data_IF_953414584007
#
_entry.id   IF_953414584007
#
_cell.length_a   1.000
_cell.length_b   1.000
_cell.length_c   1.000
_cell.angle_alpha   90.00
_cell.angle_beta   90.00
_cell.angle_gamma   90.00
#
_symmetry.space_group_name_H-M   'P 1'
#
loop_
_entity.id
_entity.type
_entity.pdbx_description
1 polymer ?
#
# COMPACT_ATOMS: atom_id res chain seq x y z
N UNK A 1 -7.37 -33.81 76.05
CA UNK A 1 -6.66 -34.76 74.74
C UNK A 1 -7.41 -33.60 73.55
N UNK A 2 -8.47 -32.40 73.85
CA UNK A 2 -8.56 -31.89 72.50
C UNK A 2 -8.13 -30.87 72.09
N UNK A 3 -7.20 -29.91 73.42
CA UNK A 3 -6.21 -29.06 72.84
C UNK A 3 -5.24 -28.89 72.04
N UNK A 4 -4.24 -30.12 71.89
CA UNK A 4 -3.62 -30.73 71.04
C UNK A 4 -3.71 -30.44 69.60
N UNK A 5 -5.04 -31.13 68.91
CA UNK A 5 -5.30 -30.94 67.67
C UNK A 5 -5.52 -29.73 66.64
N UNK A 6 -6.45 -28.69 68.09
CA UNK A 6 -6.33 -27.18 67.25
C UNK A 6 -5.21 -26.62 67.29
N UNK A 7 -4.28 -26.82 68.38
CA UNK A 7 -2.98 -26.32 68.12
C UNK A 7 -2.04 -26.81 66.64
N UNK A 8 -2.08 -28.01 66.37
CA UNK A 8 -1.37 -28.79 65.27
C UNK A 8 -2.65 -27.86 64.29
N UNK A 9 -3.46 -27.79 63.96
CA UNK A 9 -4.39 -27.49 62.85
C UNK A 9 -4.21 -25.83 62.71
N UNK A 10 -4.02 -25.30 63.39
CA UNK A 10 -3.33 -23.66 63.88
C UNK A 10 -1.89 -23.82 62.99
N UNK A 11 -1.20 -24.65 63.55
CA UNK A 11 0.30 -24.37 63.28
C UNK A 11 0.36 -25.17 61.26
N UNK A 12 -0.75 -25.53 60.89
CA UNK A 12 -0.97 -26.19 59.57
C UNK A 12 -1.44 -25.02 58.98
N UNK A 13 -2.11 -24.68 59.33
CA UNK A 13 -3.03 -22.86 58.71
C UNK A 13 -2.11 -22.13 58.20
N UNK A 14 -0.98 -21.79 59.49
CA UNK A 14 0.17 -20.95 59.19
C UNK A 14 1.28 -21.26 58.34
N UNK A 15 1.53 -22.88 58.34
CA UNK A 15 2.63 -23.32 57.37
C UNK A 15 2.07 -23.17 56.17
N UNK A 16 0.98 -22.84 55.39
CA UNK A 16 0.27 -23.53 54.27
C UNK A 16 0.23 -21.56 54.12
N UNK A 17 -0.71 -20.48 54.65
CA UNK A 17 -0.27 -19.21 54.56
C UNK A 17 0.80 -18.77 54.43
N UNK A 18 2.39 -18.93 54.93
CA UNK A 18 3.38 -18.77 55.20
C UNK A 18 4.33 -19.46 53.64
N UNK A 19 3.73 -20.61 53.26
CA UNK A 19 4.36 -21.02 51.98
C UNK A 19 3.45 -20.16 50.31
N UNK A 20 2.07 -19.98 50.53
CA UNK A 20 1.58 -19.15 49.72
C UNK A 20 1.86 -17.72 49.60
N UNK A 21 2.34 -17.14 50.73
CA UNK A 21 2.66 -16.04 50.51
C UNK A 21 4.32 -15.45 50.09
N UNK A 22 5.07 -16.60 50.89
CA UNK A 22 6.59 -16.60 50.07
C UNK A 22 6.01 -17.21 48.55
N UNK A 23 5.68 -17.70 47.99
CA UNK A 23 5.10 -18.00 46.52
C UNK A 23 4.53 -16.72 46.00
N UNK A 24 3.64 -16.11 46.54
CA UNK A 24 3.29 -14.79 45.91
C UNK A 24 3.97 -13.78 45.59
N UNK A 25 4.82 -13.93 46.92
CA UNK A 25 6.11 -13.00 46.89
C UNK A 25 7.05 -13.16 45.74
N UNK A 26 7.83 -14.66 45.57
CA UNK A 26 8.33 -14.84 44.89
C UNK A 26 7.65 -14.46 43.31
N UNK A 27 6.30 -14.70 43.35
CA UNK A 27 5.89 -14.45 41.82
C UNK A 27 5.63 -12.75 41.55
N UNK A 28 5.74 -11.87 42.63
CA UNK A 28 5.76 -10.75 42.09
C UNK A 28 6.47 -9.59 42.17
N UNK A 29 7.60 -10.57 43.21
CA UNK A 29 8.97 -9.68 43.25
C UNK A 29 10.19 -9.93 41.78
N UNK A 30 10.14 -11.70 42.34
CA UNK A 30 11.43 -11.86 42.03
C UNK A 30 11.98 -12.53 40.60
N UNK A 31 10.30 -12.21 39.65
CA UNK A 31 9.95 -13.06 38.58
C UNK A 31 9.50 -12.10 37.74
N UNK A 32 10.56 -11.09 36.95
CA UNK A 32 10.27 -10.67 36.18
C UNK A 32 9.85 -10.68 34.92
N UNK A 33 9.63 -11.98 34.86
CA UNK A 33 8.62 -12.75 33.49
C UNK A 33 7.37 -12.47 33.45
N UNK A 34 6.47 -12.28 34.17
CA UNK A 34 5.73 -11.84 34.41
C UNK A 34 5.29 -10.32 34.67
N UNK A 35 5.51 -9.41 34.96
CA UNK A 35 5.75 -8.32 34.91
C UNK A 35 6.19 -7.97 33.01
N UNK A 36 6.98 -8.70 32.44
CA UNK A 36 7.29 -8.50 31.14
C UNK A 36 6.28 -8.74 29.96
N UNK A 37 5.42 -10.26 30.46
CA UNK A 37 4.67 -10.56 29.87
C UNK A 37 3.41 -10.21 29.67
N UNK A 38 3.01 -9.16 31.46
CA UNK A 38 1.43 -8.05 31.71
C UNK A 38 1.66 -7.03 30.53
N UNK A 39 2.88 -6.75 30.61
CA UNK A 39 3.53 -5.30 29.82
C UNK A 39 3.48 -5.88 28.35
N UNK A 40 3.78 -7.16 27.92
CA UNK A 40 3.94 -7.15 26.38
C UNK A 40 2.26 -7.39 25.81
N UNK A 41 1.14 -8.08 27.44
CA UNK A 41 0.21 -8.39 26.60
C UNK A 41 -1.02 -6.55 26.86
N UNK A 42 -0.38 -5.86 27.22
CA UNK A 42 -1.08 -4.31 27.93
C UNK A 42 -0.52 -3.52 27.03
N UNK A 43 0.83 -3.31 26.27
CA UNK A 43 1.51 -2.25 25.47
C UNK A 43 1.12 -3.00 23.62
N UNK A 44 0.68 -2.31 22.91
CA UNK A 44 0.48 -2.65 21.66
C UNK A 44 0.98 -1.76 20.65
N UNK A 45 1.98 -2.03 19.59
CA UNK A 45 2.40 -1.22 18.27
C UNK A 45 1.49 -0.92 17.25
N UNK A 46 1.23 0.13 17.21
CA UNK A 46 0.30 0.82 16.29
C UNK A 46 1.01 1.45 15.00
N UNK A 47 0.61 0.70 14.39
CA UNK A 47 2.08 1.49 12.88
C UNK A 47 1.09 2.62 12.49
N UNK A 48 2.14 4.10 12.12
CA UNK A 48 1.55 4.90 11.52
C UNK A 48 1.94 4.71 10.26
N UNK A 49 1.43 4.98 8.92
CA UNK A 49 1.43 5.23 7.97
C UNK A 49 1.96 6.80 7.76
N UNK A 50 2.97 6.07 6.40
CA UNK A 50 3.76 7.82 5.71
C UNK A 50 2.57 8.06 4.36
N UNK A 51 2.70 9.50 4.58
CA UNK A 51 2.39 9.84 3.22
C UNK A 51 3.40 9.56 2.25
N UNK A 52 2.89 9.09 0.79
CA UNK A 52 3.49 8.22 -0.02
C UNK A 52 4.02 9.66 -0.90
N UNK A 53 5.62 9.91 -1.08
CA UNK A 53 5.88 10.98 -2.31
C UNK A 53 4.88 11.37 -3.15
N UNK A 54 4.65 12.64 -3.46
CA UNK A 54 4.25 13.03 -5.15
C UNK A 54 5.25 12.94 -5.95
N UNK A 55 4.52 12.73 -6.95
CA UNK A 55 5.66 13.08 -8.47
C UNK A 55 5.05 13.71 -9.38
N UNK A 56 5.75 14.57 -9.93
CA UNK A 56 5.62 16.18 -10.20
C UNK A 56 6.54 16.11 -11.99
N UNK A 57 5.78 16.87 -13.20
CA UNK A 57 6.85 17.10 -14.09
C UNK A 57 7.84 17.81 -14.30
N UNK A 58 8.92 17.79 -15.28
CA UNK A 58 9.45 18.68 -15.31
C UNK A 58 9.60 20.38 -14.58
N UNK A 59 8.33 20.60 -14.90
CA UNK A 59 7.52 22.07 -14.44
C UNK A 59 7.16 21.98 -12.94
N UNK A 60 7.75 21.03 -12.30
CA UNK A 60 7.00 20.94 -10.63
C UNK A 60 4.88 20.93 -10.81
N UNK A 61 5.23 19.97 -11.80
CA UNK A 61 3.27 20.13 -12.05
C UNK A 61 2.87 18.76 -11.50
N UNK A 62 2.12 18.40 -10.48
CA UNK A 62 1.37 17.65 -10.26
C UNK A 62 0.89 16.15 -11.29
N UNK A 63 1.66 15.11 -11.40
CA UNK A 63 1.06 14.03 -12.01
C UNK A 63 0.57 12.90 -11.09
N UNK A 64 1.24 12.43 -10.30
CA UNK A 64 0.52 11.88 -8.71
C UNK A 64 0.57 12.46 -7.53
N UNK A 65 -0.17 12.09 -6.86
CA UNK A 65 -0.26 12.22 -5.32
C UNK A 65 -1.41 11.11 -4.45
N UNK A 66 -1.71 11.69 -3.36
CA UNK A 66 -2.21 10.79 -2.25
C UNK A 66 -3.68 11.11 -2.27
N UNK A 67 -4.84 10.65 -2.31
CA UNK A 67 -6.23 11.08 -2.11
C UNK A 67 -6.44 10.48 -0.66
N UNK A 68 -7.20 11.27 -0.11
CA UNK A 68 -7.66 10.47 1.20
C UNK A 68 -8.79 9.48 1.21
N UNK A 69 -8.15 8.58 1.34
CA UNK A 69 -9.60 7.53 1.49
C UNK A 69 -9.07 6.58 3.10
N UNK A 70 -10.49 6.18 2.97
CA UNK A 70 -11.02 5.29 4.63
C UNK A 70 -10.67 3.72 4.55
N UNK A 71 -10.58 2.84 4.87
CA UNK A 71 -10.91 1.85 5.47
C UNK A 71 -11.81 1.51 6.83
N UNK A 72 -12.69 0.59 6.59
CA UNK A 72 -13.53 0.43 7.67
C UNK A 72 -13.53 -0.85 8.22
N UNK A 73 -13.87 -1.65 9.31
CA UNK A 73 -12.96 -2.19 10.51
C UNK A 73 -14.59 -2.98 10.94
N UNK A 74 -14.85 -4.05 11.93
CA UNK A 74 -16.16 -4.37 12.49
C UNK A 74 -15.41 -5.18 13.09
N UNK A 75 -15.81 -5.43 14.56
CA UNK A 75 -15.51 -6.05 16.05
C UNK A 75 -16.80 -6.43 15.71
N UNK A 76 -16.71 -8.07 15.62
CA UNK A 76 -18.20 -8.70 15.72
C UNK A 76 -18.76 -8.43 17.08
N UNK A 77 -18.05 -8.71 18.03
CA UNK A 77 -18.60 -8.86 19.67
C UNK A 77 -19.18 -7.31 19.99
N UNK A 78 -18.70 -6.27 19.46
CA UNK A 78 -19.07 -4.97 20.06
C UNK A 78 -20.25 -4.22 18.52
N UNK A 79 -20.27 -5.48 17.49
CA UNK A 79 -21.39 -4.93 16.65
C UNK A 79 -22.86 -4.34 16.91
N UNK A 80 -23.69 -3.09 16.62
CA UNK A 80 -24.34 -2.99 16.89
C UNK A 80 -24.99 -2.38 16.23
N UNK A 81 -26.70 -2.07 15.57
CA UNK A 81 -26.82 -1.04 14.77
C UNK A 81 -28.52 -0.64 15.15
N UNK A 82 -29.13 0.17 15.03
CA UNK A 82 -30.73 0.48 15.29
C UNK A 82 -31.38 -0.26 13.56
N UNK A 83 -30.47 0.13 12.86
CA UNK A 83 -31.02 0.04 11.32
C UNK A 83 -30.12 -0.53 10.11
N UNK A 84 -30.20 -1.93 10.08
CA UNK A 84 -29.40 -2.35 9.42
C UNK A 84 -29.78 -2.17 7.70
N UNK A 85 -30.82 -1.11 7.52
CA UNK A 85 -31.08 -0.94 6.14
C UNK A 85 -30.03 0.33 5.81
N UNK A 86 -30.74 1.15 6.59
CA UNK A 86 -29.73 2.32 6.34
C UNK A 86 -28.02 2.30 6.60
N UNK A 87 -27.84 0.85 7.39
CA UNK A 87 -26.38 1.08 6.94
C UNK A 87 -25.87 0.43 6.19
N UNK A 88 -26.27 -0.79 5.04
CA UNK A 88 -26.66 -1.18 3.86
C UNK A 88 -26.49 -0.15 2.54
N UNK A 89 -27.52 1.20 2.93
CA UNK A 89 -27.26 2.19 2.23
C UNK A 89 -26.38 2.93 2.51
N UNK A 90 -26.05 3.29 3.58
CA UNK A 90 -24.47 4.23 3.32
C UNK A 90 -23.39 3.78 3.40
N UNK A 91 -22.91 2.13 2.98
CA UNK A 91 -22.11 1.40 2.63
C UNK A 91 -21.73 1.03 1.00
N UNK A 92 -23.22 1.14 0.69
CA UNK A 92 -23.60 0.84 -0.89
C UNK A 92 -23.22 -0.68 -1.23
N UNK A 93 -23.72 -1.73 0.03
CA UNK A 93 -22.98 -2.92 -0.11
C UNK A 93 -24.91 -3.73 -0.04
N UNK A 94 -24.49 -5.10 -0.65
CA UNK A 94 -26.01 -5.55 -0.54
C UNK A 94 -25.86 -6.33 1.12
N UNK A 95 -27.45 -6.71 1.14
CA UNK A 95 -27.34 -7.92 2.87
C UNK A 95 -26.35 -9.30 2.19
N UNK A 96 -26.58 -9.39 1.46
CA UNK A 96 -25.69 -10.64 1.16
C UNK A 96 -24.45 -10.52 1.49
N UNK A 97 -23.95 -9.22 0.91
CA UNK A 97 -22.29 -9.25 0.78
C UNK A 97 -21.86 -8.76 2.12
N UNK A 98 -22.92 -7.89 2.96
CA UNK A 98 -22.97 -7.97 4.36
C UNK A 98 -22.34 -9.13 5.50
N UNK A 99 -23.97 -9.70 4.96
CA UNK A 99 -23.87 -11.17 5.79
C UNK A 99 -22.49 -11.96 5.64
N UNK A 100 -22.11 -12.35 4.39
CA UNK A 100 -21.06 -12.71 4.00
C UNK A 100 -19.70 -12.45 4.88
N UNK A 101 -19.12 -10.82 4.54
CA UNK A 101 -18.08 -9.91 5.44
C UNK A 101 -18.42 -9.86 7.08
N UNK A 102 -19.54 -10.19 7.54
CA UNK A 102 -20.02 -10.27 8.66
C UNK A 102 -19.49 -11.54 9.54
N UNK A 103 -19.49 -12.78 8.54
CA UNK A 103 -19.50 -14.11 9.10
C UNK A 103 -17.95 -14.15 8.73
N UNK A 104 -17.48 -13.87 7.55
CA UNK A 104 -16.15 -14.19 7.71
C UNK A 104 -14.97 -13.26 8.89
N UNK A 105 -15.58 -12.02 9.19
CA UNK A 105 -15.23 -11.50 10.53
C UNK A 105 -15.32 -12.34 11.89
N UNK A 106 -16.56 -12.76 12.38
CA UNK A 106 -16.81 -13.76 13.01
C UNK A 106 -15.95 -15.09 13.07
N UNK A 107 -15.88 -15.60 11.94
CA UNK A 107 -14.42 -16.37 11.73
C UNK A 107 -13.25 -16.26 11.96
N UNK A 108 -12.84 -15.28 11.82
CA UNK A 108 -11.43 -14.65 11.90
C UNK A 108 -11.39 -14.24 13.49
N UNK A 109 -12.16 -13.51 14.23
CA UNK A 109 -12.33 -13.27 15.76
C UNK A 109 -13.52 -12.86 15.84
N UNK A 110 -13.94 -12.58 17.51
CA UNK A 110 -15.07 -12.00 17.81
C UNK A 110 -14.72 -10.81 18.45
N UNK A 111 -13.35 -10.50 18.72
CA UNK A 111 -13.04 -8.88 19.24
C UNK A 111 -11.87 -8.38 19.19
N UNK A 112 -11.18 -9.14 17.75
CA UNK A 112 -10.31 -8.49 16.81
C UNK A 112 -11.05 -7.66 15.86
N UNK A 113 -10.86 -6.52 15.64
CA UNK A 113 -10.86 -5.94 14.34
C UNK A 113 -10.81 -6.46 12.66
N UNK A 114 -11.95 -6.59 12.13
CA UNK A 114 -11.78 -7.17 11.16
C UNK A 114 -12.44 -6.33 9.87
N UNK A 115 -11.44 -6.06 8.67
CA UNK A 115 -11.68 -5.33 7.38
C UNK A 115 -13.25 -5.80 7.16
N UNK A 116 -14.20 -4.73 7.04
CA UNK A 116 -15.37 -4.54 6.16
C UNK A 116 -15.90 -4.04 5.38
N UNK A 117 -14.76 -2.41 5.01
CA UNK A 117 -14.86 -1.84 3.62
C UNK A 117 -13.65 -1.37 3.74
N UNK A 118 -13.20 -1.19 1.90
CA UNK A 118 -12.13 -0.94 1.70
C UNK A 118 -12.19 0.22 0.77
N UNK A 119 -11.15 0.95 1.25
CA UNK A 119 -11.52 2.50 0.00
C UNK A 119 -12.42 3.29 -0.06
N UNK A 120 -13.05 3.73 0.84
CA UNK A 120 -14.24 4.65 1.00
C UNK A 120 -13.10 5.78 0.80
N UNK A 121 -13.81 6.47 -0.43
CA UNK A 121 -13.27 8.10 -0.91
C UNK A 121 -14.01 8.89 -0.37
N UNK A 122 -13.10 10.34 0.11
CA UNK A 122 -13.46 11.02 1.08
C UNK A 122 -15.26 11.55 1.07
N UNK A 123 -15.74 11.99 -0.32
CA UNK A 123 -16.99 12.55 -0.57
C UNK A 123 -18.27 11.66 0.26
N UNK A 124 -17.79 10.44 -0.04
CA UNK A 124 -18.46 8.91 0.33
C UNK A 124 -18.80 9.59 1.61
N UNK A 125 -17.20 8.89 2.34
CA UNK A 125 -17.31 9.22 4.15
C UNK A 125 -17.68 10.77 4.49
N UNK A 126 -17.69 11.61 3.71
CA UNK A 126 -17.99 13.15 4.56
C UNK A 126 -19.85 12.86 4.71
N UNK A 127 -20.52 12.43 3.79
CA UNK A 127 -21.69 11.98 3.65
C UNK A 127 -22.57 11.02 4.74
N UNK A 128 -20.93 9.89 4.91
CA UNK A 128 -21.95 8.81 6.54
C UNK A 128 -21.14 8.93 7.67
N UNK A 129 -20.19 10.16 7.64
CA UNK A 129 -19.77 10.62 8.83
C UNK A 129 -20.32 10.65 9.70
N UNK A 130 -21.34 11.43 9.93
CA UNK A 130 -22.26 11.77 11.02
C UNK A 130 -23.42 10.45 11.58
N UNK A 131 -23.40 10.01 10.46
CA UNK A 131 -24.19 8.56 10.78
C UNK A 131 -23.46 7.30 11.73
N UNK A 132 -22.13 7.56 11.77
CA UNK A 132 -21.52 6.45 11.87
C UNK A 132 -21.33 5.95 13.44
N UNK A 133 -21.95 7.28 14.16
CA UNK A 133 -22.15 7.24 15.58
C UNK A 133 -23.25 6.29 16.02
N UNK A 134 -24.05 5.83 15.55
CA UNK A 134 -25.13 4.85 15.60
C UNK A 134 -24.52 3.94 15.50
N UNK A 135 -23.49 3.02 14.23
CA UNK A 135 -23.01 1.83 14.52
C UNK A 135 -22.19 1.76 15.38
N UNK A 136 -22.62 1.10 16.07
CA UNK A 136 -21.11 0.56 17.59
C UNK A 136 -20.63 -0.71 17.02
N UNK A 137 -19.61 -0.87 16.85
CA UNK A 137 -18.51 -1.58 16.61
C UNK A 137 -17.37 -1.68 15.10
N UNK A 138 -18.11 -0.12 14.45
CA UNK A 138 -17.44 -0.12 12.98
C UNK A 138 -16.60 1.17 13.56
N UNK A 139 -15.43 0.96 13.06
CA UNK A 139 -14.12 1.97 13.10
C UNK A 139 -13.82 2.21 11.91
N UNK A 140 -13.30 3.42 11.32
CA UNK A 140 -12.24 3.81 10.38
C UNK A 140 -11.13 3.94 10.38
N UNK A 141 -10.16 3.47 9.51
CA UNK A 141 -8.79 4.38 9.91
C UNK A 141 -8.71 4.84 8.42
N UNK A 142 -8.15 6.16 8.28
CA UNK A 142 -7.45 6.76 7.31
C UNK A 142 -6.26 5.54 6.34
N UNK A 143 -6.53 5.49 5.05
CA UNK A 143 -5.51 4.72 4.35
C UNK A 143 -5.18 5.80 2.70
N UNK A 144 -4.64 6.19 2.56
CA UNK A 144 -4.52 7.02 1.62
C UNK A 144 -4.04 6.37 0.16
N UNK A 145 -5.09 6.62 -0.89
CA UNK A 145 -4.95 5.94 -1.81
C UNK A 145 -4.19 6.93 -2.98
N UNK A 146 -3.41 6.13 -3.62
CA UNK A 146 -2.86 6.89 -5.20
C UNK A 146 -4.11 7.46 -5.80
N UNK A 147 -4.09 8.95 -6.14
CA UNK A 147 -4.40 9.02 -7.35
C UNK A 147 -3.46 10.39 -8.47
N UNK A 148 -4.13 10.10 -9.67
CA UNK A 148 -3.54 10.81 -10.74
C UNK A 148 -4.29 11.38 -11.15
N UNK A 149 -4.36 12.97 -10.82
CA UNK A 149 -4.94 14.45 -11.22
C UNK A 149 -4.78 14.16 -12.83
N UNK A 150 -3.71 13.84 -13.65
CA UNK A 150 -3.69 14.09 -15.22
C UNK A 150 -3.04 12.40 -15.18
N UNK A 151 -4.20 11.18 -15.99
CA UNK A 151 -4.42 10.16 -16.07
C UNK A 151 -3.38 9.94 -17.41
N UNK A 152 -1.76 10.10 -17.17
CA UNK A 152 -1.14 10.29 -18.42
C UNK A 152 0.15 9.59 -17.51
N UNK A 153 0.85 9.07 -19.01
CA UNK A 153 2.12 8.13 -18.80
C UNK A 153 1.67 6.58 -17.53
N UNK A 154 0.95 5.61 -17.83
CA UNK A 154 0.78 4.96 -16.91
C UNK A 154 1.37 3.40 -17.25
N UNK A 155 2.16 3.56 -17.98
CA UNK A 155 3.55 2.41 -18.28
C UNK A 155 4.94 2.93 -17.42
N UNK A 156 4.56 4.06 -17.32
CA UNK A 156 5.57 5.25 -16.69
C UNK A 156 5.34 4.81 -15.30
N UNK A 157 4.88 5.51 -15.03
CA UNK A 157 4.50 5.94 -13.48
C UNK A 157 4.15 4.78 -12.87
N UNK A 158 3.42 3.37 -13.58
CA UNK A 158 3.50 2.42 -12.77
C UNK A 158 2.05 2.40 -11.71
N UNK A 159 1.93 1.69 -11.20
CA UNK A 159 0.70 1.59 -10.01
C UNK A 159 1.07 0.91 -8.43
N UNK A 160 0.34 1.08 -7.57
CA UNK A 160 0.42 0.53 -6.20
C UNK A 160 -0.53 -0.06 -6.10
N UNK A 161 -0.54 -1.45 -5.39
CA UNK A 161 -1.18 -2.05 -4.82
C UNK A 161 -1.04 -2.97 -3.60
N UNK A 162 -1.82 -3.40 -3.01
CA UNK A 162 -1.40 -4.19 -1.96
C UNK A 162 -0.34 -5.39 -1.62
N UNK A 163 0.83 -5.68 -1.42
CA UNK A 163 1.97 -6.87 -0.90
C UNK A 163 0.59 -7.74 -1.17
N UNK A 164 1.41 -8.49 -2.36
CA UNK A 164 1.43 -10.41 -1.82
C UNK A 164 2.26 -10.87 -1.48
N UNK A 165 2.14 -12.29 -0.88
CA UNK A 165 2.28 -13.34 -0.41
C UNK A 165 3.52 -13.25 -0.70
N UNK A 166 4.21 -13.54 -1.99
CA UNK A 166 5.22 -14.08 -2.60
C UNK A 166 6.29 -12.76 -2.75
N UNK A 167 5.46 -11.80 -2.51
CA UNK A 167 6.18 -10.11 -2.62
C UNK A 167 7.09 -10.36 -0.94
N UNK A 168 5.94 -10.15 -0.16
CA UNK A 168 5.93 -10.28 1.37
C UNK A 168 7.24 -11.77 1.98
N UNK A 169 7.18 -12.34 1.51
CA UNK A 169 8.36 -13.39 1.08
C UNK A 169 9.57 -12.98 1.01
N UNK A 170 9.51 -12.28 0.06
CA UNK A 170 10.95 -11.75 -0.42
C UNK A 170 11.43 -10.45 0.22
N UNK A 171 10.36 -9.66 1.26
CA UNK A 171 10.66 -8.45 1.78
C UNK A 171 11.89 -9.03 2.85
N UNK A 172 12.87 -8.83 2.66
CA UNK A 172 14.26 -8.82 3.84
C UNK A 172 14.68 -7.73 4.62
N UNK A 173 14.00 -6.57 4.64
CA UNK A 173 13.78 -5.16 5.13
C UNK A 173 12.66 -5.36 6.35
N UNK A 174 12.00 -6.49 6.46
CA UNK A 174 10.99 -6.42 8.07
C UNK A 174 9.92 -4.95 7.51
N UNK A 175 9.76 -4.44 6.42
CA UNK A 175 9.33 -3.14 6.55
C UNK A 175 7.85 -3.53 6.11
N UNK A 176 6.93 -4.53 5.04
CA UNK A 176 6.16 -4.31 4.65
C UNK A 176 5.13 -5.81 6.06
N UNK A 177 3.94 -5.48 5.82
CA UNK A 177 3.02 -6.56 6.77
C UNK A 177 1.41 -6.60 5.23
N UNK A 178 1.36 -7.71 5.75
CA UNK A 178 0.01 -8.13 4.81
C UNK A 178 -0.76 -6.71 4.84
N UNK A 179 -1.80 -6.71 4.01
CA UNK A 179 -2.23 -5.50 3.14
C UNK A 179 -1.67 -4.14 3.30
N UNK A 180 -0.21 -4.04 3.67
CA UNK A 180 0.23 -2.54 2.84
C UNK A 180 0.62 -2.45 1.22
N UNK A 181 0.75 -1.20 0.98
CA UNK A 181 1.15 -0.64 -0.32
C UNK A 181 2.16 -0.71 -0.81
N UNK A 182 2.30 -1.44 -1.86
CA UNK A 182 3.86 -1.59 -2.66
C UNK A 182 3.54 -0.81 -4.33
N UNK A 183 4.61 -0.09 -4.79
CA UNK A 183 4.71 -0.55 -6.20
C UNK A 183 4.88 -1.12 -6.95
N UNK A 184 4.06 -1.82 -7.80
CA UNK A 184 4.48 -2.79 -8.61
C UNK A 184 5.02 -2.40 -10.18
N UNK A 185 4.85 -1.84 -10.54
CA UNK A 185 5.41 -1.30 -11.72
C UNK A 185 6.34 -0.16 -11.63
N UNK A 186 6.64 0.65 -12.85
CA UNK A 186 7.56 2.01 -13.50
C UNK A 186 7.96 2.87 -12.22
N UNK A 187 7.87 3.79 -12.17
CA UNK A 187 8.15 4.40 -11.28
C UNK A 187 7.94 4.39 -9.69
N UNK A 188 6.62 3.98 -9.52
CA UNK A 188 6.33 3.51 -8.10
C UNK A 188 7.00 2.34 -7.42
N UNK A 189 7.71 1.83 -8.54
CA UNK A 189 8.06 0.31 -8.09
C UNK A 189 9.84 0.55 -7.73
N UNK A 190 10.42 1.35 -9.30
CA UNK A 190 11.82 1.55 -9.42
C UNK A 190 12.34 3.14 -7.68
N UNK A 191 11.60 3.47 -7.38
CA UNK A 191 11.67 4.38 -6.81
C UNK A 191 10.71 4.15 -4.82
N UNK A 192 10.28 3.45 -4.73
CA UNK A 192 9.71 2.35 -3.72
C UNK A 192 10.31 3.05 -2.30
N UNK A 193 11.55 2.89 -2.29
CA UNK A 193 12.42 3.25 -1.02
C UNK A 193 12.17 4.69 -0.68
N UNK A 194 12.14 5.23 -1.71
CA UNK A 194 11.74 7.06 -1.88
C UNK A 194 10.41 7.71 -1.36
N UNK A 195 9.73 6.66 -2.15
CA UNK A 195 8.34 7.03 -2.15
C UNK A 195 7.71 7.12 -0.92
N UNK A 196 7.61 5.68 -0.40
CA UNK A 196 6.89 4.65 0.48
C UNK A 196 7.41 6.20 1.84
N UNK A 197 8.04 6.10 2.22
CA UNK A 197 8.22 6.91 3.58
C UNK A 197 9.15 5.71 4.43
N UNK A 198 8.83 5.87 5.96
CA UNK A 198 9.38 5.36 6.88
C UNK A 198 8.31 5.31 7.98
N UNK A 199 7.58 4.00 7.83
CA UNK A 199 6.52 3.69 9.28
C UNK A 199 7.24 4.41 10.58
N UNK A 200 6.09 5.35 10.90
CA UNK A 200 6.12 5.50 12.33
C UNK A 200 5.72 4.32 13.52
N UNK A 201 5.61 4.20 14.50
CA UNK A 201 5.30 3.26 15.91
C UNK A 201 4.19 4.32 16.41
N UNK A 202 3.09 3.95 17.31
CA UNK A 202 2.70 4.73 18.76
C UNK A 202 2.23 3.14 19.73
N UNK A 203 2.71 3.26 20.90
CA UNK A 203 2.70 2.53 21.93
C UNK A 203 1.11 2.80 22.55
N UNK A 204 0.46 2.34 22.02
CA UNK A 204 -0.99 2.44 23.24
C UNK A 204 -0.94 1.36 23.85
N UNK A 205 -1.75 1.81 24.97
CA UNK A 205 -1.99 0.46 26.03
C UNK A 205 -3.61 0.26 26.09
N UNK A 206 -3.58 -1.43 25.82
CA UNK A 206 -5.02 -1.88 25.58
C UNK A 206 -5.18 -2.75 27.66
N UNK A 207 -6.81 -2.24 27.65
CA UNK A 207 -7.07 -3.54 28.84
C UNK A 207 -7.24 -4.80 28.38
N UNK A 208 -7.33 -5.62 29.54
CA UNK A 208 -7.82 -6.93 29.15
C UNK A 208 -8.87 -7.32 28.64
N UNK A 209 -9.94 -6.24 27.80
CA UNK A 209 -11.04 -6.44 27.27
C UNK A 209 -10.79 -5.48 25.10
N UNK A 210 -9.27 -5.33 25.07
CA UNK A 210 -9.05 -4.60 24.12
C UNK A 210 -9.46 -3.80 23.87
N UNK A 211 -10.16 -2.62 24.50
CA UNK A 211 -10.10 -1.15 24.79
C UNK A 211 -9.19 -0.25 24.84
N UNK A 212 -8.81 0.41 24.02
CA UNK A 212 -7.77 1.00 24.48
C UNK A 212 -7.47 2.23 25.51
N UNK A 213 -6.65 2.35 26.53
CA UNK A 213 -6.46 2.98 27.74
C UNK A 213 -5.71 4.58 27.46
N UNK A 214 -5.07 4.67 26.43
CA UNK A 214 -4.21 5.63 25.96
C UNK A 214 -2.93 5.44 24.97
N UNK A 215 -2.28 6.48 25.55
CA UNK A 215 -0.69 5.82 25.10
C UNK A 215 0.02 5.58 25.96
N UNK A 216 0.94 4.74 25.53
CA UNK A 216 1.85 4.32 26.77
C UNK A 216 3.23 5.49 27.21
N UNK A 217 3.56 5.91 27.82
CA UNK A 217 3.79 6.66 28.63
C UNK A 217 4.20 8.19 27.98
N UNK A 218 2.94 8.47 28.00
CA UNK A 218 2.31 9.89 27.37
C UNK A 218 3.22 9.80 25.88
N UNK A 219 3.45 8.86 24.98
CA UNK A 219 3.54 8.98 23.78
C UNK A 219 5.46 9.11 23.41
N UNK A 220 6.18 9.23 24.59
CA UNK A 220 7.25 9.43 24.55
C UNK A 220 8.12 8.80 23.92
N UNK A 221 7.78 7.34 23.81
CA UNK A 221 8.35 6.52 23.23
C UNK A 221 8.08 6.12 21.78
N UNK A 222 6.95 6.82 21.34
CA UNK A 222 6.81 6.96 20.10
C UNK A 222 7.58 6.98 18.44
N UNK A 223 7.25 6.47 17.66
CA UNK A 223 8.21 6.55 16.90
C UNK A 223 7.72 7.33 15.86
N UNK A 224 8.47 8.42 15.48
CA UNK A 224 7.72 9.21 14.41
C UNK A 224 8.00 8.80 12.79
N UNK A 225 6.62 8.70 11.85
CA UNK A 225 6.70 8.88 10.77
C UNK A 225 7.54 9.61 10.17
N UNK A 226 8.45 9.14 9.23
CA UNK A 226 9.17 9.95 7.85
C UNK A 226 8.40 10.20 6.63
N UNK A 227 7.35 10.87 6.26
CA UNK A 227 6.62 11.19 4.68
C UNK A 227 8.03 10.69 3.56
N UNK A 228 7.57 10.06 2.35
CA UNK A 228 8.02 9.61 1.50
C UNK A 228 8.37 11.41 0.56
N UNK A 229 9.54 11.09 -0.03
CA UNK A 229 10.13 12.16 -0.66
C UNK A 229 9.08 12.62 -2.24
N UNK A 230 9.67 14.01 -2.30
CA UNK A 230 8.77 14.06 -3.73
C UNK A 230 9.72 13.82 -5.16
N UNK A 231 9.63 12.91 -5.93
CA UNK A 231 10.25 12.70 -7.34
C UNK A 231 10.19 13.95 -8.45
N UNK A 232 10.57 14.14 -8.94
CA UNK A 232 10.43 15.03 -10.09
C UNK A 232 11.40 14.63 -11.10
N UNK A 233 9.99 14.05 -12.31
CA UNK A 233 10.99 13.43 -13.65
C UNK A 233 11.44 14.54 -14.73
N UNK A 234 11.52 14.19 -15.29
CA UNK A 234 12.03 14.70 -16.86
C UNK A 234 10.92 15.37 -17.91
N UNK A 235 9.84 13.80 -17.30
CA UNK A 235 8.58 14.18 -18.52
C UNK A 235 8.41 15.43 -18.49
N UNK A 236 7.51 16.11 -19.69
CA UNK A 236 6.80 17.30 -20.29
C UNK A 236 5.20 16.23 -19.85
N UNK A 237 4.37 17.10 -19.11
CA UNK A 237 3.23 16.67 -19.17
C UNK A 237 2.15 16.82 -19.88
N UNK A 238 2.24 18.28 -20.88
CA UNK A 238 1.85 19.10 -22.07
C UNK A 238 2.06 17.96 -22.97
N UNK A 239 3.32 18.03 -23.41
CA UNK A 239 3.89 16.93 -24.56
C UNK A 239 3.52 15.78 -24.21
N UNK A 240 3.38 15.22 -22.52
CA UNK A 240 2.89 13.73 -23.07
C UNK A 240 1.63 13.43 -23.34
N UNK A 241 0.60 14.30 -22.70
CA UNK A 241 -0.57 14.43 -23.30
C UNK A 241 -0.97 14.27 -24.44
N UNK A 242 -0.06 15.30 -25.21
CA UNK A 242 -0.36 15.91 -26.85
C UNK A 242 -0.27 14.35 -27.29
N UNK A 243 1.22 13.50 -27.17
CA UNK A 243 1.51 12.39 -27.87
C UNK A 243 0.51 11.22 -27.80
N UNK A 244 -0.31 10.76 -26.41
CA UNK A 244 -1.33 10.03 -26.26
C UNK A 244 -2.32 10.59 -26.98
N UNK A 245 -2.88 11.59 -26.91
CA UNK A 245 -4.00 12.00 -27.61
C UNK A 245 -3.77 11.44 -29.07
N UNK A 246 -2.91 11.73 -29.57
CA UNK A 246 -2.05 11.63 -31.21
C UNK A 246 -2.34 9.78 -31.39
N UNK A 247 -1.96 9.28 -30.38
CA UNK A 247 -2.04 7.96 -30.43
C UNK A 247 -2.87 7.16 -29.87
N UNK A 248 -4.55 7.65 -29.53
CA UNK A 248 -5.64 7.26 -29.33
C UNK A 248 -6.12 6.67 -30.70
N UNK A 249 -6.62 5.57 -30.52
CA UNK A 249 -7.30 4.47 -31.51
C UNK A 249 -5.76 4.02 -32.40
N UNK A 250 -4.65 4.12 -32.06
CA UNK A 250 -3.58 3.05 -33.20
C UNK A 250 -2.80 2.52 -32.01
N UNK A 251 -2.16 1.11 -32.59
CA UNK A 251 -1.22 0.37 -31.51
C UNK A 251 0.54 0.74 -31.98
N UNK A 252 1.31 1.10 -30.79
CA UNK A 252 2.56 1.24 -31.22
C UNK A 252 3.14 2.82 -29.80
N UNK A 253 4.23 2.86 -29.81
CA UNK A 253 4.87 3.98 -29.18
C UNK A 253 5.28 4.97 -29.80
N UNK A 254 5.59 5.88 -28.75
CA UNK A 254 5.99 7.20 -29.45
C UNK A 254 7.17 7.30 -28.21
N UNK A 255 8.60 7.69 -28.15
CA UNK A 255 9.47 8.61 -27.14
C UNK A 255 10.22 9.62 -27.81
N UNK A 256 10.16 10.81 -27.26
CA UNK A 256 10.76 11.65 -27.32
C UNK A 256 11.62 12.31 -26.26
N UNK A 257 13.08 12.18 -27.02
CA UNK A 257 13.93 12.44 -25.94
C UNK A 257 14.67 13.95 -26.27
N UNK A 258 15.43 14.51 -25.41
CA UNK A 258 15.89 15.89 -25.76
C UNK A 258 17.60 15.28 -26.09
N UNK A 259 18.19 15.69 -27.37
CA UNK A 259 19.23 15.23 -27.33
C UNK A 259 20.66 15.88 -26.98
N UNK A 260 20.71 17.00 -26.05
CA UNK A 260 21.64 17.44 -25.53
C UNK A 260 21.65 16.55 -24.41
N UNK A 261 20.58 16.82 -23.26
CA UNK A 261 20.68 16.17 -21.92
C UNK A 261 20.48 14.70 -21.95
N UNK A 262 19.73 14.56 -22.76
CA UNK A 262 19.19 12.95 -23.05
C UNK A 262 17.94 12.60 -22.07
N UNK A 263 17.39 13.53 -21.22
CA UNK A 263 16.13 13.81 -20.71
C UNK A 263 15.32 12.97 -21.50
N UNK A 264 14.54 12.21 -20.88
CA UNK A 264 13.14 11.70 -21.09
C UNK A 264 11.88 12.39 -21.20
N UNK A 265 11.41 13.14 -22.57
CA UNK A 265 10.00 14.50 -22.48
C UNK A 265 8.67 13.88 -22.94
N UNK A 266 8.63 13.20 -23.19
CA UNK A 266 7.42 12.10 -23.34
C UNK A 266 7.87 10.38 -23.58
N UNK A 267 6.80 9.45 -22.82
CA UNK A 267 7.30 7.94 -23.27
C UNK A 267 5.87 7.41 -23.50
N UNK A 268 5.10 6.97 -24.73
CA UNK A 268 3.90 6.91 -24.59
C UNK A 268 3.65 5.91 -24.92
N UNK A 269 2.52 4.82 -24.79
CA UNK A 269 2.58 3.25 -24.91
C UNK A 269 1.20 3.46 -25.87
N UNK A 270 0.81 2.81 -26.41
CA UNK A 270 -1.27 2.87 -26.69
C UNK A 270 -1.50 0.83 -27.55
N UNK A 271 -2.65 0.84 -27.12
CA UNK A 271 -3.47 0.95 -26.34
C UNK A 271 -3.03 1.19 -24.59
N UNK A 272 -3.35 2.48 -23.89
CA UNK A 272 -3.23 2.34 -22.27
C UNK A 272 -4.43 2.61 -22.04
N UNK A 273 -4.24 2.64 -20.38
CA UNK A 273 -5.12 2.63 -19.82
C UNK A 273 -5.23 3.78 -18.67
N UNK A 274 -6.37 3.96 -17.65
CA UNK A 274 -6.21 4.88 -16.81
C UNK A 274 -5.82 3.94 -15.35
N UNK A 275 -4.61 4.91 -15.01
CA UNK A 275 -3.61 4.62 -13.85
C UNK A 275 -4.74 4.65 -12.65
N UNK A 276 -6.09 5.69 -12.57
CA UNK A 276 -6.73 5.67 -11.07
C UNK A 276 -7.69 4.49 -11.40
N UNK A 277 -7.89 3.22 -12.32
CA UNK A 277 -8.26 2.40 -12.14
C UNK A 277 -8.15 1.22 -11.52
N UNK A 278 -6.69 1.39 -11.49
CA UNK A 278 -5.78 0.24 -10.56
C UNK A 278 -5.47 1.12 -8.94
N UNK A 279 -6.64 1.51 -8.95
CA UNK A 279 -6.25 2.12 -7.32
C UNK A 279 -7.86 1.94 -6.25
N UNK A 280 -7.55 1.55 -5.20
CA UNK A 280 -8.35 1.15 -4.50
C UNK A 280 -9.47 -0.09 -4.31
N UNK A 281 -10.65 -0.25 -4.25
CA UNK A 281 -11.17 -1.40 -4.30
C UNK A 281 -11.17 -2.14 -5.45
N UNK A 282 -11.74 -1.68 -6.64
CA UNK A 282 -11.47 -2.23 -7.47
C UNK A 282 -10.84 -2.56 -8.38
N UNK A 283 -9.45 -2.39 -8.14
CA UNK A 283 -8.29 -3.27 -8.47
C UNK A 283 -8.43 -4.13 -8.98
N UNK A 284 -8.75 -5.65 -8.22
CA UNK A 284 -8.15 -7.08 -8.76
C UNK A 284 -9.52 -6.86 -10.50
N UNK A 285 -10.64 -6.62 -10.20
CA UNK A 285 -11.44 -6.49 -10.88
C UNK A 285 -11.14 -5.95 -12.41
N UNK A 286 -10.65 -4.79 -12.26
CA UNK A 286 -10.24 -3.80 -13.61
C UNK A 286 -8.81 -4.15 -13.94
N UNK A 287 -7.93 -4.72 -13.11
CA UNK A 287 -6.74 -5.32 -13.68
C UNK A 287 -7.10 -6.82 -14.50
N UNK A 288 -7.80 -7.38 -13.93
CA UNK A 288 -8.28 -8.67 -14.71
C UNK A 288 -8.71 -8.26 -16.02
N UNK A 289 -9.52 -7.41 -16.35
CA UNK A 289 -10.23 -7.13 -17.54
C UNK A 289 -9.31 -6.44 -18.40
N UNK A 290 -8.06 -6.09 -17.57
CA UNK A 290 -6.81 -5.64 -18.68
C UNK A 290 -5.61 -6.11 -18.82
N UNK A 291 -5.47 -7.29 -18.26
CA UNK A 291 -5.14 -8.48 -18.45
C UNK A 291 -5.83 -9.59 -19.48
N UNK A 292 -6.83 -9.63 -19.74
CA UNK A 292 -7.36 -10.46 -20.85
C UNK A 292 -7.79 -9.86 -21.80
N UNK A 293 -7.59 -8.49 -22.06
CA UNK A 293 -7.68 -7.56 -23.05
C UNK A 293 -7.13 -7.95 -24.45
N UNK A 294 -6.97 -8.19 -25.84
CA UNK A 294 -6.74 -8.95 -26.72
C UNK A 294 -5.55 -7.87 -27.31
N UNK A 295 -5.83 -6.69 -27.04
CA UNK A 295 -5.04 -5.28 -26.91
C UNK A 295 -3.93 -4.80 -26.04
N UNK A 296 -3.46 -5.53 -25.01
CA UNK A 296 -2.43 -5.83 -24.47
C UNK A 296 -2.27 -4.40 -23.80
N UNK A 297 -3.16 -3.63 -23.01
CA UNK A 297 -3.34 -2.20 -22.47
C UNK A 297 -2.12 -2.03 -21.27
N UNK A 298 -1.78 -2.81 -20.62
CA UNK A 298 -0.65 -3.06 -19.84
C UNK A 298 0.74 -3.30 -20.14
N UNK A 299 0.74 -3.65 -21.77
CA UNK A 299 1.80 -4.11 -21.75
C UNK A 299 2.83 -2.71 -22.82
N UNK A 300 4.15 -2.44 -21.94
CA UNK A 300 4.53 -1.38 -22.16
C UNK A 300 5.39 -1.46 -23.75
N UNK A 301 5.02 -1.09 -24.89
CA UNK A 301 5.57 -0.89 -26.01
C UNK A 301 6.99 -0.25 -25.82
N UNK A 302 6.25 0.74 -25.37
CA UNK A 302 8.06 1.57 -25.63
C UNK A 302 9.12 1.30 -25.39
N UNK A 303 8.60 0.64 -23.94
CA UNK A 303 10.33 -0.30 -24.02
C UNK A 303 10.42 -2.21 -23.71
N UNK A 304 9.09 -2.73 -24.30
CA UNK A 304 9.34 -4.02 -24.05
C UNK A 304 8.88 -4.62 -26.06
N UNK A 305 8.58 -4.03 -26.55
CA UNK A 305 7.74 -4.28 -28.06
C UNK A 305 9.62 -4.21 -28.77
N UNK A 306 9.26 -5.51 -29.44
CA UNK A 306 10.61 -5.77 -30.02
C UNK A 306 9.91 -5.97 -31.66
N UNK A 307 10.39 -5.08 -32.49
CA UNK A 307 9.80 -4.57 -34.13
C UNK A 307 10.91 -4.37 -34.56
N UNK A 308 10.87 -5.01 -36.14
CA UNK A 308 11.77 -5.07 -37.10
C UNK A 308 12.48 -3.55 -37.33
N UNK A 309 13.72 -3.21 -37.04
CA UNK A 309 14.01 -1.85 -37.24
C UNK A 309 14.04 -0.96 -38.66
N UNK A 310 14.06 -2.29 -39.84
CA UNK A 310 14.00 -1.44 -40.97
C UNK A 310 15.28 -0.75 -41.19
N UNK A 311 15.22 0.38 -42.34
CA UNK A 311 15.48 1.28 -42.82
C UNK A 311 16.64 2.22 -41.92
N UNK A 312 15.88 2.04 -40.19
CA UNK A 312 16.88 3.36 -39.12
C UNK A 312 18.25 2.38 -39.01
N UNK A 313 17.96 1.02 -38.83
CA UNK A 313 19.14 0.27 -38.31
C UNK A 313 20.56 0.77 -39.14
N UNK A 314 20.29 1.39 -40.81
CA UNK A 314 21.23 1.84 -41.33
C UNK A 314 22.06 2.83 -41.07
N UNK A 315 21.16 4.09 -39.89
CA UNK A 315 22.53 4.97 -39.27
C UNK A 315 23.56 4.04 -38.05
N UNK A 316 22.84 3.05 -37.39
CA UNK A 316 24.04 2.30 -36.58
C UNK A 316 25.10 1.75 -37.09
N UNK A 317 24.52 1.09 -38.59
CA UNK A 317 25.49 0.58 -39.43
C UNK A 317 26.81 1.10 -39.93
N UNK A 318 25.98 2.55 -40.52
CA UNK A 318 26.94 3.74 -40.37
C UNK A 318 28.02 4.14 -39.81
N UNK A 319 27.48 4.14 -38.36
CA UNK A 319 28.62 4.70 -37.08
C UNK A 319 29.44 3.56 -36.74
N UNK A 320 28.98 2.51 -37.01
CA UNK A 320 30.02 0.70 -36.87
C UNK A 320 31.05 1.07 -37.78
N UNK A 321 30.55 1.27 -39.28
CA UNK A 321 31.34 1.42 -40.31
C UNK A 321 32.71 2.38 -39.68
N UNK A 322 31.86 3.85 -39.66
CA UNK A 322 33.04 4.37 -39.77
C UNK A 322 33.64 4.31 -38.08
N UNK A 323 33.12 3.99 -36.96
CA UNK A 323 34.08 3.60 -35.60
C UNK A 323 34.85 2.28 -36.37
N UNK A 324 35.01 0.97 -37.19
CA UNK A 324 35.75 0.44 -37.48
C UNK A 324 36.48 0.83 -38.75
N UNK A 325 37.10 2.23 -39.11
CA UNK A 325 37.71 2.32 -40.16
C UNK A 325 37.08 1.74 -41.68
N UNK A 326 35.47 1.18 -41.85
CA UNK A 326 35.38 0.23 -43.06
C UNK A 326 35.10 1.52 -43.67
N UNK A 327 34.59 2.31 -43.42
CA UNK A 327 34.03 3.99 -43.82
C UNK A 327 34.79 5.01 -43.24
N UNK A 328 35.21 6.27 -44.05
CA UNK A 328 35.18 7.51 -43.77
C UNK A 328 34.08 8.27 -44.24
N UNK A 329 34.53 9.26 -43.50
CA UNK A 329 33.02 10.67 -43.98
C UNK A 329 33.40 10.99 -44.78
N UNK A 330 33.88 10.91 -45.62
CA UNK A 330 34.16 11.51 -47.10
C UNK A 330 34.35 10.99 -48.33
N UNK A 331 34.00 9.27 -48.13
CA UNK A 331 33.33 8.18 -48.80
C UNK A 331 32.39 8.62 -50.09
N UNK A 332 32.45 8.45 -50.82
CA UNK A 332 31.58 8.24 -51.85
C UNK A 332 31.30 6.63 -51.91
N UNK A 333 29.49 6.52 -51.55
CA UNK A 333 29.19 5.11 -51.89
C UNK A 333 28.72 4.84 -53.41
N UNK A 334 29.26 4.19 -54.21
CA UNK A 334 28.52 3.38 -55.52
C UNK A 334 27.62 2.35 -55.24
N UNK A 335 25.88 3.26 -55.56
CA UNK A 335 25.21 1.63 -55.50
C UNK A 335 24.73 1.64 -56.57
N UNK A 336 25.48 0.35 -56.88
CA UNK A 336 24.95 -0.68 -58.25
C UNK A 336 23.09 -0.92 -58.26
N UNK A 337 22.44 0.21 -58.97
CA UNK A 337 21.00 -0.60 -59.41
C UNK A 337 20.94 -1.61 -60.24
N UNK A 338 21.52 -2.23 -60.85
CA UNK A 338 21.58 -2.99 -61.57
C UNK A 338 21.51 -4.90 -60.94
N UNK A 339 20.72 -4.56 -59.20
CA UNK A 339 21.08 -6.34 -58.62
C UNK A 339 19.39 -6.36 -57.80
#
# INVERSE_FOLDING_TARGET
MSGDKTVIFKILLLSIFIILSSRLFYLQIYEDKYHELSQNNTVHLESVYPSRGIITDRYDSVIVENQPSYDFYIIPKQFWTKDTIQLLNSFSISKNEFDEKFTKAKKYSLYRPSIFYKGMDHSTFASIQSKLYDYKGIYHSPKPTRYYPKPISPHVLGYVAEINSYQLNKDTSDYYSAGDLVGYSGIEQSYERSLRGVKGYKLKLYDVNGVSAGSFNDGKEDILVSNGKKIKLTIDSGLQLYVEKLLKGKVGSVVAIEPKSGEILAIASSPSYDPNKLSGKDFSSNYLKLQIDSLKPIYNRALMATYPPGSMFKLIQGLIGLEEGLVKYNDQVYIDLKS
#
